data_IF_970203706221
#
_entry.id   IF_970203706221
#
_cell.length_a   1.000
_cell.length_b   1.000
_cell.length_c   1.000
_cell.angle_alpha   90.00
_cell.angle_beta   90.00
_cell.angle_gamma   90.00
#
_symmetry.space_group_name_H-M   'P 1'
#
loop_
_entity.id
_entity.type
_entity.pdbx_description
1 polymer ?
#
# COMPACT_ATOMS: atom_id res chain seq x y z
N UNK A 1 -0.76 15.90 -4.18
CA UNK A 1 -1.67 16.99 -4.21
C UNK A 1 -2.63 17.03 -2.54
N UNK A 2 -2.97 15.86 -2.64
CA UNK A 2 -4.11 15.77 -1.32
C UNK A 2 -3.46 15.94 0.13
N UNK A 3 -2.14 15.02 0.48
CA UNK A 3 -1.62 15.28 1.72
C UNK A 3 -0.72 17.07 1.45
N UNK A 4 -0.17 17.67 0.77
CA UNK A 4 -0.10 18.81 1.22
C UNK A 4 -1.60 19.91 1.11
N UNK A 5 -2.62 19.34 0.45
CA UNK A 5 -3.34 20.07 0.80
C UNK A 5 -4.60 19.78 1.60
N UNK A 6 -4.44 18.71 2.82
CA UNK A 6 -5.03 18.24 3.79
C UNK A 6 -3.65 18.66 4.95
N UNK A 7 -3.04 19.09 4.23
CA UNK A 7 -1.50 18.77 5.77
C UNK A 7 -1.91 19.36 7.28
N UNK A 8 -2.27 20.40 7.52
CA UNK A 8 -2.55 21.12 8.69
C UNK A 8 -4.03 20.35 9.23
N UNK A 9 -4.79 19.72 8.14
CA UNK A 9 -5.64 18.84 9.21
C UNK A 9 -5.06 17.37 9.79
N UNK A 10 -4.42 16.82 8.61
CA UNK A 10 -3.74 15.53 9.19
C UNK A 10 -2.96 15.42 10.07
N UNK A 11 -2.15 16.22 10.46
CA UNK A 11 -1.15 17.03 11.29
C UNK A 11 -1.57 16.86 13.22
N UNK A 12 -3.78 16.79 13.22
CA UNK A 12 -4.09 16.59 13.99
C UNK A 12 -4.47 15.49 14.76
N UNK A 13 -4.37 14.04 13.63
CA UNK A 13 -4.86 12.95 13.63
C UNK A 13 -4.04 12.04 13.43
N UNK A 14 -3.87 10.98 14.09
CA UNK A 14 -3.20 9.75 13.90
C UNK A 14 -3.83 9.34 12.38
N UNK A 15 -2.47 9.11 11.73
CA UNK A 15 -2.78 8.46 10.42
C UNK A 15 -2.03 7.09 10.23
N UNK A 16 -2.58 6.01 9.37
CA UNK A 16 -2.34 4.99 8.79
C UNK A 16 -2.10 4.41 7.81
N UNK A 17 -0.61 4.53 7.17
CA UNK A 17 -0.78 4.43 5.34
C UNK A 17 -0.57 3.01 5.03
N UNK A 18 -1.15 2.90 3.80
CA UNK A 18 -0.74 1.39 3.37
C UNK A 18 -0.60 1.47 1.43
N UNK A 19 0.27 0.72 0.88
CA UNK A 19 0.69 0.77 0.21
C UNK A 19 0.25 -0.35 -0.94
N UNK A 20 -0.13 -0.54 -2.11
CA UNK A 20 -0.71 -1.61 -2.45
C UNK A 20 0.24 -1.87 -3.83
N UNK A 21 0.89 -3.06 -4.41
CA UNK A 21 1.73 -3.25 -5.30
C UNK A 21 2.11 -5.04 -5.77
N UNK A 22 3.06 -4.67 -6.62
CA UNK A 22 3.24 -6.55 -7.10
C UNK A 22 4.71 -6.37 -6.35
N UNK A 23 5.14 -5.47 -6.03
CA UNK A 23 6.78 -5.59 -5.33
C UNK A 23 6.86 -6.29 -4.22
N UNK A 24 5.43 -7.10 -3.02
CA UNK A 24 5.78 -8.05 -2.09
C UNK A 24 6.19 -9.23 -2.91
N UNK A 25 5.28 -9.45 -4.24
CA UNK A 25 5.62 -11.00 -4.57
C UNK A 25 6.40 -10.87 -5.39
N UNK A 26 7.50 -10.01 -5.64
CA UNK A 26 8.71 -10.38 -5.73
C UNK A 26 9.56 -11.28 -5.19
N UNK A 27 10.90 -11.82 -5.92
CA UNK A 27 11.60 -11.87 -4.96
C UNK A 27 13.21 -11.79 -4.97
N UNK A 28 13.25 -10.64 -5.30
CA UNK A 28 14.19 -9.55 -5.48
C UNK A 28 14.25 -8.21 -4.48
N UNK A 29 14.64 -8.34 -3.07
CA UNK A 29 14.51 -7.71 -2.01
C UNK A 29 14.26 -6.22 -2.52
N UNK A 30 15.47 -5.70 -3.94
CA UNK A 30 15.65 -4.41 -3.86
C UNK A 30 14.52 -3.58 -4.62
N UNK A 31 13.61 -4.41 -5.04
CA UNK A 31 12.10 -4.11 -5.90
C UNK A 31 11.35 -3.24 -4.75
N UNK A 32 11.56 -4.22 -3.24
CA UNK A 32 10.54 -3.56 -1.69
C UNK A 32 10.87 -2.97 -1.55
N UNK A 33 12.46 -2.80 -1.38
CA UNK A 33 12.86 -1.31 -1.05
C UNK A 33 12.63 -0.28 -1.78
N UNK A 34 12.62 -0.45 -3.02
CA UNK A 34 12.01 0.71 -3.88
C UNK A 34 10.99 1.03 -3.56
N UNK A 35 10.34 0.10 -3.79
CA UNK A 35 8.23 0.22 -3.41
C UNK A 35 8.38 1.10 -2.25
N UNK A 36 9.27 0.82 -1.33
CA UNK A 36 8.93 1.42 -0.01
C UNK A 36 9.17 2.99 -0.35
N UNK A 37 10.44 2.89 -0.56
CA UNK A 37 11.37 4.53 -1.02
C UNK A 37 10.11 5.71 -1.88
N UNK A 38 9.49 5.12 -2.49
CA UNK A 38 8.19 5.75 -3.51
C UNK A 38 7.76 5.92 -2.30
N UNK A 39 6.97 5.30 -1.38
CA UNK A 39 5.72 5.40 -0.90
C UNK A 39 6.14 5.95 0.50
N UNK A 40 7.29 6.15 0.92
CA UNK A 40 7.72 7.06 2.01
C UNK A 40 7.88 8.63 1.31
N UNK A 41 8.18 8.68 0.42
CA UNK A 41 8.88 9.71 -0.33
C UNK A 41 7.51 10.40 -0.71
N UNK A 42 6.25 9.26 -1.07
CA UNK A 42 4.68 10.11 -1.10
C UNK A 42 3.82 10.73 -0.25
N UNK A 43 4.16 9.71 1.11
CA UNK A 43 3.62 10.24 2.82
C UNK A 43 4.62 10.90 3.26
N UNK A 44 5.70 11.49 2.62
CA UNK A 44 6.51 12.38 3.66
C UNK A 44 5.91 13.80 4.41
N UNK A 45 5.04 14.07 4.03
CA UNK A 45 4.30 15.12 4.79
C UNK A 45 3.48 14.54 5.78
N UNK A 46 3.35 13.56 6.05
CA UNK A 46 2.72 12.97 7.27
C UNK A 46 3.74 11.79 7.99
N UNK A 47 3.22 11.83 9.53
CA UNK A 47 4.12 10.36 10.39
C UNK A 47 3.01 9.82 10.45
N UNK A 48 3.09 8.40 9.51
CA UNK A 48 2.38 7.42 10.05
C UNK A 48 2.24 6.86 11.51
N UNK A 49 1.77 5.94 11.85
CA UNK A 49 1.51 5.75 13.54
C UNK A 49 1.82 4.13 13.16
N UNK A 50 1.61 3.93 11.90
CA UNK A 50 1.64 2.67 10.75
C UNK A 50 1.56 2.41 9.73
N UNK A 51 2.53 1.85 8.78
CA UNK A 51 3.05 1.60 7.36
C UNK A 51 2.83 0.50 6.97
N UNK A 52 2.25 -0.28 5.85
CA UNK A 52 2.41 -1.42 5.32
C UNK A 52 2.19 -1.38 3.51
N UNK A 53 3.10 -2.65 3.14
CA UNK A 53 3.56 -2.28 1.66
C UNK A 53 2.56 -4.19 1.87
N UNK A 54 1.41 -4.16 1.01
CA UNK A 54 0.21 -5.05 0.23
C UNK A 54 0.86 -5.52 -1.09
N UNK A 55 0.77 -7.40 -0.85
CA UNK A 55 0.75 -7.82 -2.03
C UNK A 55 -1.00 -7.16 -2.86
N UNK A 56 -1.05 -7.01 -4.10
CA UNK A 56 -2.19 -6.57 -5.13
C UNK A 56 -2.72 -7.99 -5.73
N UNK A 57 -3.80 -8.14 -6.33
CA UNK A 57 -4.16 -8.61 -7.26
C UNK A 57 -3.99 -8.03 -8.73
N UNK A 58 -3.30 -8.48 -9.93
CA UNK A 58 -3.05 -8.56 -11.37
C UNK A 58 -4.15 -9.20 -11.92
N UNK A 59 -4.64 -8.26 -12.47
CA UNK A 59 -5.66 -8.94 -13.47
C UNK A 59 -5.69 -8.28 -15.08
N UNK A 60 -4.84 -9.47 -15.89
CA UNK A 60 -4.27 -8.70 -16.79
C UNK A 60 -5.26 -8.25 -17.79
N UNK A 61 -6.85 -8.70 -17.77
CA UNK A 61 -7.65 -8.68 -18.98
C UNK A 61 -8.04 -7.03 -18.10
N UNK A 62 -8.21 -6.71 -17.45
CA UNK A 62 -8.63 -5.44 -16.57
C UNK A 62 -7.77 -4.40 -17.00
N UNK A 63 -6.50 -4.52 -17.62
CA UNK A 63 -5.37 -3.54 -17.85
C UNK A 63 -5.40 -3.44 -19.36
N UNK A 64 -5.39 -1.57 -19.74
CA UNK A 64 -5.76 -0.77 -21.03
C UNK A 64 -4.64 -2.03 -21.85
N UNK A 65 -4.90 -1.73 -22.88
CA UNK A 65 -4.18 -2.33 -23.98
C UNK A 65 -2.76 -2.69 -24.16
N UNK A 66 -1.97 -1.19 -24.03
CA UNK A 66 -0.67 -0.48 -23.60
C UNK A 66 -0.03 -1.24 -22.80
N UNK A 67 -0.71 -1.19 -21.29
CA UNK A 67 -0.32 -1.91 -20.09
C UNK A 67 -0.80 -3.37 -20.41
N UNK A 68 -1.36 -3.81 -21.16
CA UNK A 68 -1.31 -5.71 -20.83
C UNK A 68 -0.34 -5.85 -22.09
N UNK A 69 -0.13 -5.31 -23.01
CA UNK A 69 0.92 -5.54 -24.19
C UNK A 69 2.79 -5.47 -22.97
N UNK A 70 2.66 -4.69 -21.98
CA UNK A 70 4.25 -4.16 -21.32
C UNK A 70 4.27 -5.19 -20.36
N UNK A 71 3.13 -5.53 -19.59
CA UNK A 71 3.18 -6.64 -18.97
C UNK A 71 3.23 -7.39 -19.12
N UNK A 72 2.78 -8.66 -19.97
CA UNK A 72 2.97 -10.09 -21.23
C UNK A 72 4.51 -9.09 -21.36
N UNK A 73 4.96 -8.36 -22.18
CA UNK A 73 6.28 -8.34 -22.11
C UNK A 73 7.49 -8.41 -21.30
N UNK A 74 7.14 -8.08 -20.34
CA UNK A 74 7.81 -8.24 -18.59
C UNK A 74 7.66 -9.76 -18.03
N UNK A 75 6.78 -10.28 -18.75
CA UNK A 75 6.59 -12.06 -17.69
C UNK A 75 5.72 -11.61 -16.47
N UNK A 76 5.26 -10.21 -16.56
CA UNK A 76 4.97 -9.84 -14.77
C UNK A 76 3.38 -10.98 -14.56
N UNK A 77 3.99 -11.20 -13.44
CA UNK A 77 2.79 -12.19 -12.53
C UNK A 77 1.65 -11.84 -12.92
N UNK A 78 0.57 -12.86 -12.89
CA UNK A 78 -0.98 -12.77 -12.81
C UNK A 78 -1.76 -14.07 -11.69
N UNK A 79 -2.37 -12.88 -11.04
CA UNK A 79 -3.24 -13.61 -10.06
C UNK A 79 -3.58 -12.76 -9.00
N UNK A 80 -4.01 -13.59 -8.02
CA UNK A 80 -4.57 -12.54 -6.74
C UNK A 80 -3.63 -12.92 -5.65
N UNK A 81 -2.72 -12.28 -5.23
CA UNK A 81 -1.64 -12.00 -4.48
C UNK A 81 -1.76 -11.47 -2.92
N UNK A 82 -3.09 -11.14 -2.76
CA UNK A 82 -3.67 -10.46 -1.47
C UNK A 82 -3.55 -11.36 -0.38
N UNK A 83 -2.60 -11.61 0.87
CA UNK A 83 -3.19 -12.18 1.76
C UNK A 83 -4.14 -11.58 2.68
N UNK A 84 -5.27 -11.63 2.58
CA UNK A 84 -6.63 -11.11 3.19
C UNK A 84 -6.54 -11.59 4.47
N UNK A 85 -6.00 -12.61 5.39
CA UNK A 85 -5.53 -12.58 6.81
C UNK A 85 -4.85 -11.60 7.23
N UNK A 86 -3.93 -11.29 6.69
CA UNK A 86 -2.70 -10.36 6.51
C UNK A 86 -3.80 -8.75 6.99
N UNK A 87 -4.30 -8.60 6.07
CA UNK A 87 -4.94 -7.39 5.68
C UNK A 87 -6.12 -7.12 6.74
N UNK A 88 -6.99 -8.52 7.18
CA UNK A 88 -7.67 -8.35 8.09
C UNK A 88 -6.99 -8.04 9.48
N UNK A 89 -6.23 -9.33 9.80
CA UNK A 89 -4.87 -8.69 11.23
C UNK A 89 -4.66 -7.12 11.41
N UNK A 90 -3.66 -6.33 10.77
CA UNK A 90 -3.40 -5.22 10.54
C UNK A 90 -4.81 -3.90 10.28
N UNK A 91 -5.85 -4.37 10.16
CA UNK A 91 -7.15 -3.57 10.37
C UNK A 91 -7.18 -3.95 11.62
N UNK A 92 -7.42 -4.98 12.19
CA UNK A 92 -7.68 -4.94 13.62
C UNK A 92 -6.81 -4.39 14.52
N UNK A 93 -5.67 -3.82 14.60
CA UNK A 93 -4.87 -3.83 15.17
C UNK A 93 -4.52 -1.91 14.94
N UNK A 94 -4.95 -1.15 13.56
CA UNK A 94 -5.53 -0.17 13.43
C UNK A 94 -6.23 0.73 14.70
N UNK A 95 -7.34 0.47 15.60
CA UNK A 95 -8.08 0.92 16.11
C UNK A 95 -7.13 1.86 17.67
N UNK A 96 -6.21 0.40 18.05
CA UNK A 96 -5.57 0.73 18.74
C UNK A 96 -4.15 2.00 18.72
N UNK A 97 -3.68 1.78 17.59
CA UNK A 97 -2.87 2.38 16.98
C UNK A 97 -3.23 3.99 16.64
N UNK A 98 -4.48 4.06 16.13
CA UNK A 98 -5.03 5.37 16.13
C UNK A 98 -5.53 5.74 17.12
N UNK A 99 -5.75 5.35 18.47
CA UNK A 99 -6.26 5.53 19.76
C UNK A 99 -7.96 5.40 19.92
N UNK A 100 -8.06 4.81 18.85
CA UNK A 100 -9.60 4.48 18.83
C UNK A 100 -9.69 3.70 19.94
N UNK A 101 -10.45 4.25 20.75
CA UNK A 101 -11.07 3.36 21.98
C UNK A 101 -12.34 1.87 21.86
N UNK A 102 -12.11 0.76 22.15
CA UNK A 102 -13.03 -0.20 21.52
C UNK A 102 -14.16 0.31 22.63
N UNK A 103 -15.51 0.60 21.79
CA UNK A 103 -16.57 0.46 22.03
C UNK A 103 -16.94 -0.19 23.39
N UNK A 104 -17.46 0.46 24.47
CA UNK A 104 -17.71 -0.80 25.59
C UNK A 104 -19.21 -1.55 25.41
#
# INVERSE_FOLDING_TARGET
AFLKYHHDALLKVPVAAFCVGIAPVSKNPAEKDAAMQIFHAAISAVEPVEEILFAGKVDVEKLPFVQKWMWKKVQGPVGDFRDWDAISAWARELPEKLGLKPEA
#
